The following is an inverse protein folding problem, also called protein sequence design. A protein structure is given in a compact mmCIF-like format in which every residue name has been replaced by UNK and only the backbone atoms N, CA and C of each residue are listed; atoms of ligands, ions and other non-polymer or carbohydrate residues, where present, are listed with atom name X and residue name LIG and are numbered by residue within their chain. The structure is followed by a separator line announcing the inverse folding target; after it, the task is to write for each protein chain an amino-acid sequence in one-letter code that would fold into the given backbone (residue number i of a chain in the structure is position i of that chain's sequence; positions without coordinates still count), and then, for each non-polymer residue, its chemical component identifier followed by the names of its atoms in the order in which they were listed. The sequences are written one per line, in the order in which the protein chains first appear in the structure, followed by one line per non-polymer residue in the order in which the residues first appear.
data_IF_989211550514
#
_entry.id   IF_989211550514
#
_cell.length_a   1.000
_cell.length_b   1.000
_cell.length_c   1.000
_cell.angle_alpha   90.00
_cell.angle_beta   90.00
_cell.angle_gamma   90.00
#
_symmetry.space_group_name_H-M   'P 1'
#
loop_
_entity.id
_entity.type
_entity.pdbx_description
1 polymer ?
#
# COMPACT_ATOMS: atom_id res chain seq x y z
N UNK A 1 20.73 14.76 15.75
CA UNK A 1 19.93 14.53 14.64
C UNK A 1 20.16 13.31 13.72
N UNK A 2 18.94 12.62 13.33
CA UNK A 2 18.95 11.38 12.86
C UNK A 2 18.13 12.06 11.41
N UNK A 3 18.67 11.33 9.93
CA UNK A 3 18.06 11.18 9.03
C UNK A 3 16.91 10.17 8.85
N UNK A 4 15.81 9.94 8.50
CA UNK A 4 15.43 9.10 7.75
C UNK A 4 14.73 8.67 6.73
N UNK A 5 15.07 8.03 6.10
CA UNK A 5 14.29 8.05 4.60
C UNK A 5 12.93 7.65 4.95
N UNK A 6 12.40 7.90 4.03
CA UNK A 6 10.61 7.61 3.77
C UNK A 6 10.42 7.07 2.59
N UNK A 7 9.89 6.09 2.42
CA UNK A 7 9.03 5.57 1.05
C UNK A 7 7.58 6.11 0.61
N UNK A 8 6.84 5.57 1.97
CA UNK A 8 5.42 5.24 1.92
C UNK A 8 5.24 5.98 3.54
N UNK A 9 3.79 5.88 3.53
CA UNK A 9 3.30 6.77 5.40
C UNK A 9 3.05 5.51 6.09
N UNK A 10 2.79 4.37 5.55
CA UNK A 10 2.34 2.81 6.51
C UNK A 10 3.79 2.37 6.77
N UNK A 11 5.05 2.30 6.19
CA UNK A 11 6.35 2.17 6.26
C UNK A 11 6.75 2.99 7.72
N UNK A 12 6.30 3.99 7.26
CA UNK A 12 7.07 5.29 8.41
C UNK A 12 6.29 5.19 9.40
N UNK A 13 4.75 4.98 10.01
CA UNK A 13 4.09 4.35 10.79
C UNK A 13 4.85 3.28 11.21
N UNK A 14 4.88 2.38 11.03
CA UNK A 14 5.67 1.43 11.60
C UNK A 14 6.85 1.14 12.20
N UNK A 15 7.76 2.56 11.36
CA UNK A 15 8.73 2.55 12.43
C UNK A 15 8.86 3.23 13.29
N UNK A 16 8.22 4.21 13.50
CA UNK A 16 7.78 5.22 14.53
C UNK A 16 7.40 4.47 15.54
N UNK A 17 6.55 3.67 15.48
CA UNK A 17 6.38 2.66 16.15
C UNK A 17 7.03 1.98 17.24
N UNK A 18 7.49 1.47 16.21
CA UNK A 18 8.99 0.14 16.61
C UNK A 18 9.72 1.29 17.06
N UNK A 19 10.41 2.28 17.25
CA UNK A 19 11.50 2.73 17.04
C UNK A 19 11.37 3.99 17.52
N UNK A 20 11.90 4.43 18.99
CA UNK A 20 12.60 6.07 19.27
C UNK A 20 13.16 6.84 18.57
N UNK A 21 13.01 7.77 17.70
CA UNK A 21 13.91 8.69 16.83
C UNK A 21 13.76 9.82 17.55
N UNK A 22 14.22 10.60 18.55
CA UNK A 22 14.59 11.55 18.87
C UNK A 22 15.34 12.37 18.16
N UNK A 23 15.15 13.74 17.93
CA UNK A 23 15.36 14.65 17.14
C UNK A 23 15.73 13.83 15.51
N UNK A 24 14.66 13.43 15.04
CA UNK A 24 14.75 12.81 13.74
C UNK A 24 14.56 13.96 12.88
N UNK A 25 14.92 14.03 11.57
CA UNK A 25 14.01 14.57 10.20
C UNK A 25 14.00 13.29 9.50
N UNK A 26 12.20 12.98 8.87
CA UNK A 26 11.52 12.58 7.79
C UNK A 26 11.69 12.89 6.46
N UNK A 27 12.47 12.35 5.75
CA UNK A 27 12.60 12.83 4.38
C UNK A 27 12.47 11.79 3.44
N UNK A 28 10.80 12.04 2.81
CA UNK A 28 10.53 11.35 1.72
C UNK A 28 11.25 11.65 0.46
N UNK A 29 11.92 10.59 0.04
CA UNK A 29 12.36 10.08 -1.37
C UNK A 29 12.25 9.09 -1.64
N UNK A 30 11.44 8.95 -3.02
CA UNK A 30 10.58 8.09 -3.64
C UNK A 30 10.80 8.07 -5.36
N UNK A 31 11.37 8.44 -5.93
CA UNK A 31 11.30 9.39 -7.67
C UNK A 31 11.11 7.83 -8.52
N UNK A 32 11.06 6.98 -7.56
CA UNK A 32 10.65 5.66 -8.91
C UNK A 32 8.91 5.15 -8.59
N UNK A 33 8.43 6.32 -7.93
CA UNK A 33 6.65 6.05 -7.34
C UNK A 33 6.41 6.66 -9.01
N UNK A 34 5.67 5.78 -9.84
CA UNK A 34 4.76 5.78 -11.23
C UNK A 34 3.22 5.14 -10.83
N UNK A 35 2.24 5.82 -11.77
CA UNK A 35 2.54 7.11 -12.40
C UNK A 35 2.69 8.10 -11.07
N UNK A 36 2.58 9.52 -11.54
CA UNK A 36 3.18 10.60 -10.94
C UNK A 36 1.77 10.74 -9.80
N UNK A 37 0.36 10.63 -10.02
CA UNK A 37 -0.69 10.68 -9.25
C UNK A 37 -0.65 9.40 -8.05
N UNK A 38 0.44 8.00 -8.45
CA UNK A 38 0.67 7.59 -7.34
C UNK A 38 1.83 8.44 -6.50
N UNK A 39 2.95 8.99 -7.03
CA UNK A 39 3.54 9.85 -6.26
C UNK A 39 2.51 11.04 -5.26
N UNK A 40 2.08 11.65 -6.07
CA UNK A 40 1.11 12.73 -5.12
C UNK A 40 0.81 11.84 -3.70
N UNK A 41 -0.44 10.87 -3.75
CA UNK A 41 -1.02 9.97 -3.01
C UNK A 41 -0.07 9.88 -2.02
N UNK A 42 1.02 9.14 -1.77
CA UNK A 42 1.75 8.79 -1.08
C UNK A 42 2.77 10.07 -0.30
N UNK A 43 3.16 10.78 -1.26
CA UNK A 43 3.88 12.11 -0.36
C UNK A 43 2.32 12.79 0.44
N UNK A 44 1.16 12.90 0.12
CA UNK A 44 -0.08 13.56 0.85
C UNK A 44 -0.06 12.80 1.96
N UNK A 45 -0.18 11.47 2.00
CA UNK A 45 -0.26 9.93 2.86
C UNK A 45 1.01 10.54 4.24
N UNK A 46 2.00 10.95 3.15
CA UNK A 46 3.48 11.05 4.56
C UNK A 46 3.22 11.96 5.01
N UNK A 47 3.07 13.05 4.85
CA UNK A 47 2.84 14.60 5.36
C UNK A 47 1.79 14.56 6.33
N UNK A 48 0.29 13.67 5.87
CA UNK A 48 -0.51 13.55 6.89
C UNK A 48 -0.12 12.89 8.24
N UNK A 49 0.74 11.66 8.17
CA UNK A 49 1.48 11.20 9.37
C UNK A 49 1.98 11.71 9.85
N UNK A 50 3.28 12.28 9.24
CA UNK A 50 3.99 13.35 10.01
C UNK A 50 3.09 14.82 10.61
N UNK A 51 2.24 15.07 10.00
CA UNK A 51 1.94 16.59 10.76
C UNK A 51 0.95 15.96 11.77
N UNK A 52 0.12 14.80 11.48
CA UNK A 52 -0.88 14.15 12.74
C UNK A 52 0.52 13.62 14.05
N UNK A 53 1.37 13.35 13.91
CA UNK A 53 2.77 12.86 14.40
C UNK A 53 3.56 13.92 14.84
N UNK A 54 3.75 15.08 14.85
CA UNK A 54 4.29 16.66 14.91
C UNK A 54 5.58 16.14 14.81
N UNK A 55 6.01 15.44 13.54
CA UNK A 55 7.68 14.87 12.90
C UNK A 55 7.70 15.71 12.22
N UNK A 56 9.39 16.44 12.19
CA UNK A 56 9.73 17.01 11.14
C UNK A 56 10.04 16.46 10.35
N UNK A 57 9.60 17.02 8.89
CA UNK A 57 10.04 16.65 7.55
C UNK A 57 10.76 17.06 6.64
N UNK A 58 10.83 16.98 5.19
CA UNK A 58 11.14 16.98 4.39
C UNK A 58 10.89 16.30 2.97
N UNK A 59 10.79 16.93 2.05
CA UNK A 59 10.22 16.17 0.32
C UNK A 59 11.72 16.65 -0.08
N UNK A 60 12.08 15.33 -1.19
CA UNK A 60 13.10 14.77 -2.09
C UNK A 60 12.55 15.31 -2.93
N UNK A 61 13.30 15.61 -4.44
CA UNK A 61 13.20 15.89 -5.45
C UNK A 61 12.53 14.68 -6.13
N UNK A 62 11.06 15.23 -6.72
CA UNK A 62 10.71 13.75 -7.56
C UNK A 62 10.89 13.74 -9.18
N UNK A 63 12.17 13.22 -9.63
CA UNK A 63 12.31 13.08 -11.18
C UNK A 63 12.20 11.56 -12.18
N UNK A 64 11.22 11.19 -12.89
CA UNK A 64 10.60 10.03 -12.30
C UNK A 64 11.68 9.54 -13.85
N UNK A 65 11.74 10.88 -14.55
CA UNK A 65 12.46 10.53 -15.81
C UNK A 65 14.03 10.09 -16.12
N UNK A 66 14.97 10.53 -14.74
CA UNK A 66 16.07 10.28 -14.78
C UNK A 66 16.03 8.93 -13.88
N UNK A 67 15.18 8.46 -13.26
CA UNK A 67 14.26 7.23 -12.84
C UNK A 67 14.74 6.18 -13.62
N UNK A 68 13.41 6.38 -14.34
CA UNK A 68 13.37 5.47 -15.47
C UNK A 68 14.13 4.98 -16.61
N UNK A 69 15.45 5.97 -17.02
CA UNK A 69 16.57 5.73 -17.81
C UNK A 69 17.13 4.72 -16.76
N UNK A 70 17.78 4.87 -15.63
CA UNK A 70 19.08 4.10 -14.96
C UNK A 70 17.76 2.35 -14.55
N UNK A 71 16.77 2.36 -14.64
CA UNK A 71 16.69 1.06 -14.65
C UNK A 71 15.57 0.22 -15.85
N UNK A 72 15.72 0.79 -17.22
CA UNK A 72 15.39 0.72 -18.28
C UNK A 72 16.11 -0.87 -18.28
N UNK A 73 17.26 -1.12 -18.45
CA UNK A 73 17.87 -2.36 -18.61
C UNK A 73 17.47 -3.41 -17.31
N UNK A 74 16.84 -2.83 -16.50
CA UNK A 74 16.29 -3.74 -15.08
C UNK A 74 14.93 -3.79 -15.11
N UNK A 75 14.17 -3.40 -16.51
CA UNK A 75 12.79 -3.69 -16.55
C UNK A 75 11.86 -5.07 -15.94
N UNK A 76 13.13 -6.34 -16.79
CA UNK A 76 12.60 -7.63 -16.73
C UNK A 76 12.35 -7.95 -15.83
N UNK A 77 13.48 -7.75 -14.60
CA UNK A 77 14.16 -8.05 -13.67
C UNK A 77 12.79 -8.44 -12.23
N UNK A 78 13.00 -9.35 -11.71
CA UNK A 78 12.04 -10.27 -10.56
C UNK A 78 12.11 -8.92 -9.38
N UNK A 79 10.88 -9.10 -8.92
CA UNK A 79 10.76 -8.61 -7.75
C UNK A 79 11.49 -8.82 -6.48
N UNK A 80 12.66 -8.20 -5.70
CA UNK A 80 12.93 -8.67 -4.93
C UNK A 80 14.82 -9.13 -5.72
N UNK A 81 14.72 -9.09 -7.07
CA UNK A 81 16.22 -9.14 -7.82
C UNK A 81 16.90 -7.83 -8.11
N UNK A 82 17.87 -7.49 -9.07
CA UNK A 82 18.63 -6.89 -9.33
C UNK A 82 18.29 -5.47 -9.48
N UNK A 83 17.04 -5.45 -9.94
CA UNK A 83 16.14 -3.63 -9.77
C UNK A 83 15.74 -3.31 -8.37
N UNK A 84 15.21 -4.12 -7.65
CA UNK A 84 15.43 -3.80 -6.27
C UNK A 84 16.71 -3.24 -5.17
N UNK A 85 17.24 -4.34 -5.67
CA UNK A 85 18.92 -3.95 -4.63
C UNK A 85 19.19 -2.64 -5.22
N UNK A 86 19.23 -2.18 -7.03
CA UNK A 86 19.95 -0.82 -7.39
C UNK A 86 18.90 0.03 -7.02
N UNK A 87 17.64 0.10 -6.91
CA UNK A 87 16.28 0.85 -6.44
C UNK A 87 16.62 1.62 -4.77
N UNK A 88 17.18 0.35 -4.11
CA UNK A 88 17.48 0.73 -2.97
C UNK A 88 18.59 1.29 -2.57
N UNK A 89 19.68 1.01 -3.43
CA UNK A 89 21.35 1.36 -2.90
C UNK A 89 20.66 3.07 -3.45
N UNK A 90 20.27 3.32 -4.84
CA UNK A 90 19.59 4.79 -5.13
C UNK A 90 19.45 5.79 -3.76
N UNK A 91 17.95 5.18 -3.48
CA UNK A 91 17.57 5.86 -2.44
C UNK A 91 18.03 6.16 -1.31
N UNK A 92 18.86 5.02 0.02
CA UNK A 92 19.68 5.56 0.48
C UNK A 92 21.34 6.22 0.42
N UNK A 93 21.71 6.08 -0.85
CA UNK A 93 22.99 7.22 -1.25
C UNK A 93 22.49 8.61 -1.17
N UNK A 94 20.79 9.10 -1.63
CA UNK A 94 20.26 9.99 -1.71
C UNK A 94 20.18 9.95 -0.32
N UNK A 95 19.88 9.85 0.77
CA UNK A 95 19.24 9.76 2.29
C UNK A 95 21.02 9.84 2.68
N UNK A 96 22.40 9.35 2.65
CA UNK A 96 23.55 9.69 2.92
C UNK A 96 23.78 11.27 2.72
N UNK A 97 23.51 11.52 1.35
CA UNK A 97 23.91 13.00 0.53
C UNK A 97 23.15 13.88 1.53
N UNK A 98 21.84 13.42 1.50
CA UNK A 98 20.98 14.69 2.28
C UNK A 98 21.25 14.37 3.52
N UNK A 99 21.65 13.67 4.21
CA UNK A 99 22.60 13.93 5.53
C UNK A 99 23.18 14.72 5.84
N UNK A 100 24.83 14.69 4.61
CA UNK A 100 25.47 15.54 5.17
C UNK A 100 25.02 16.97 4.83
N UNK A 101 24.45 17.41 3.81
CA UNK A 101 23.74 18.31 3.50
C UNK A 101 22.62 19.06 5.13
N UNK A 102 22.03 18.40 5.76
CA UNK A 102 22.06 19.23 7.01
C UNK A 102 22.49 18.91 8.54
N UNK A 103 23.66 18.18 8.41
CA UNK A 103 24.92 17.34 9.36
C UNK A 103 23.68 16.99 10.30
N UNK A 104 23.04 16.19 9.55
CA UNK A 104 23.01 14.98 10.54
C UNK A 104 23.74 13.80 10.50
N UNK A 105 24.30 13.42 11.48
CA UNK A 105 25.32 12.41 11.84
C UNK A 105 25.21 11.08 11.55
N UNK A 106 23.61 10.88 11.50
CA UNK A 106 23.03 8.95 11.73
C UNK A 106 22.29 9.15 10.22
N UNK A 107 21.99 8.06 8.91
CA UNK A 107 20.80 7.86 8.62
C UNK A 107 20.34 6.43 8.52
N UNK A 108 19.22 6.56 8.62
CA UNK A 108 18.46 5.20 8.61
C UNK A 108 16.72 5.40 7.11
N UNK A 109 16.67 4.41 7.36
CA UNK A 109 15.49 4.26 6.68
C UNK A 109 14.06 3.30 6.79
N UNK A 110 12.86 3.92 6.21
CA UNK A 110 11.68 2.96 6.53
C UNK A 110 11.48 2.01 5.97
N UNK A 111 12.14 1.69 5.06
CA UNK A 111 12.40 0.18 3.99
C UNK A 111 12.46 -1.04 4.95
N UNK A 112 13.25 -1.16 6.39
CA UNK A 112 13.43 -1.35 7.34
C UNK A 112 12.19 -2.22 7.35
N UNK A 113 10.95 -1.96 7.67
CA UNK A 113 9.67 -1.77 7.72
C UNK A 113 9.04 -2.71 6.69
N UNK A 114 9.41 -2.54 5.39
CA UNK A 114 8.39 -2.52 4.68
C UNK A 114 8.64 -4.83 4.61
N UNK A 115 7.42 -5.29 4.52
CA UNK A 115 7.67 -7.03 4.82
C UNK A 115 8.11 -7.30 3.34
N UNK A 116 8.09 -6.46 2.24
CA UNK A 116 8.27 -7.11 1.18
C UNK A 116 9.65 -7.34 0.45
N UNK A 117 10.27 -6.19 1.38
CA UNK A 117 11.86 -5.68 1.16
C UNK A 117 12.78 -6.80 1.73
N UNK A 118 13.91 -7.28 1.66
CA UNK A 118 15.13 -8.12 2.67
C UNK A 118 15.64 -7.08 2.96
N UNK A 119 15.83 -7.64 4.76
CA UNK A 119 16.24 -6.53 5.70
C UNK A 119 17.58 -6.56 5.50
N UNK A 120 18.55 -8.11 5.04
CA UNK A 120 19.88 -8.03 5.10
C UNK A 120 20.29 -7.10 4.21
N UNK A 121 19.96 -7.34 2.57
CA UNK A 121 19.99 -6.15 1.49
C UNK A 121 20.16 -4.76 1.61
N UNK A 122 19.06 -4.63 2.69
CA UNK A 122 18.86 -3.06 3.14
C UNK A 122 19.99 -2.90 3.97
N UNK A 123 20.50 -3.66 5.09
CA UNK A 123 21.51 -3.30 5.58
C UNK A 123 22.56 -3.52 5.05
N UNK A 124 22.80 -4.37 4.18
CA UNK A 124 23.97 -4.70 3.73
C UNK A 124 24.85 -3.21 2.63
N UNK A 125 23.76 -3.05 1.91
CA UNK A 125 24.02 -1.89 0.89
C UNK A 125 23.70 -0.51 1.89
N UNK A 126 23.29 -0.33 3.23
CA UNK A 126 23.32 0.59 3.90
C UNK A 126 24.57 1.55 4.61
N UNK A 127 25.14 0.08 5.13
CA UNK A 127 26.43 0.17 5.72
C UNK A 127 27.11 0.06 4.61
N UNK A 128 27.69 -0.22 3.30
CA UNK A 128 28.61 0.05 2.18
C UNK A 128 28.54 1.66 2.35
N UNK A 129 27.39 2.57 1.88
CA UNK A 129 27.16 3.63 1.85
C UNK A 129 27.65 4.91 2.65
N UNK A 130 27.12 4.14 3.65
CA UNK A 130 27.85 5.06 5.29
C UNK A 130 29.27 5.21 5.63
N UNK A 131 30.11 4.09 4.85
CA UNK A 131 31.09 3.71 5.03
C UNK A 131 31.59 4.72 3.79
N UNK A 132 30.99 4.84 3.05
CA UNK A 132 31.59 5.62 1.47
C UNK A 132 31.24 7.26 1.63
N UNK A 133 30.04 7.22 2.51
CA UNK A 133 30.09 8.48 2.80
C UNK A 133 30.35 9.02 3.64
N UNK A 134 31.40 8.00 4.88
CA UNK A 134 31.59 9.08 6.38
C UNK A 134 30.16 9.47 7.35
N UNK A 135 28.89 8.79 6.95
CA UNK A 135 27.94 9.13 7.74
C UNK A 135 27.30 7.56 8.36
N UNK A 136 27.34 8.23 9.50
CA UNK A 136 26.54 6.66 10.27
C UNK A 136 25.28 6.02 9.70
N UNK A 137 25.41 4.69 8.95
CA UNK A 137 23.78 3.92 9.02
C UNK A 137 23.64 3.42 10.14
N UNK A 138 22.63 3.68 10.28
CA UNK A 138 21.64 2.96 11.54
C UNK A 138 20.85 1.81 11.18
N UNK A 139 20.63 0.61 10.88
CA UNK A 139 20.13 -0.56 11.03
C UNK A 139 18.89 -1.34 11.85
N UNK A 140 18.45 -2.04 11.24
CA UNK A 140 17.80 -3.16 12.13
C UNK A 140 16.74 -3.46 11.72
N UNK A 141 15.50 -4.07 12.36
CA UNK A 141 13.99 -4.78 11.97
C UNK A 141 13.25 -3.74 12.69
N UNK A 142 12.04 -2.62 11.86
CA UNK A 142 11.07 -1.70 11.73
C UNK A 142 9.99 -2.51 11.55
N UNK A 143 9.54 -3.56 11.44
CA UNK A 143 8.28 -4.64 10.94
C UNK A 143 7.81 -4.43 12.17
N UNK A 144 5.91 -4.12 12.27
CA UNK A 144 5.56 -3.83 13.09
C UNK A 144 3.98 -4.47 12.55
N UNK A 145 3.48 -5.32 13.80
CA UNK A 145 2.21 -5.98 13.09
C UNK A 145 1.18 -5.04 12.83
N UNK A 146 0.04 -6.13 11.84
CA UNK A 146 -0.64 -4.97 11.16
C UNK A 146 -1.96 -4.75 11.70
N UNK A 147 -1.92 -5.56 13.48
CA UNK A 147 -3.22 -5.12 14.20
C UNK A 147 -2.78 -3.58 15.19
N UNK A 148 -1.18 -3.47 15.10
CA UNK A 148 -0.60 -2.25 15.78
C UNK A 148 -1.00 -1.27 14.64
N UNK A 149 -0.60 -1.37 13.69
CA UNK A 149 -0.57 -0.13 12.84
C UNK A 149 -2.10 0.35 12.31
N UNK A 150 -2.58 -0.53 12.02
CA UNK A 150 -3.96 -0.26 11.74
C UNK A 150 -4.61 0.66 12.53
N UNK A 151 -5.24 0.90 13.75
CA UNK A 151 -5.78 2.17 13.96
C UNK A 151 -5.14 3.47 13.65
N UNK A 152 -3.99 3.43 13.10
CA UNK A 152 -3.23 4.58 12.64
C UNK A 152 -3.46 5.22 11.13
N UNK A 153 -3.77 4.18 10.40
CA UNK A 153 -4.03 3.73 8.95
C UNK A 153 -5.11 4.20 8.64
N UNK A 154 -6.21 5.05 9.42
CA UNK A 154 -7.67 5.51 8.99
C UNK A 154 -7.34 6.91 8.63
N UNK A 155 -8.01 7.41 7.68
CA UNK A 155 -7.85 8.27 6.60
C UNK A 155 -6.37 8.41 5.72
N UNK A 156 -5.42 7.35 5.78
CA UNK A 156 -4.42 7.47 5.15
C UNK A 156 -4.24 6.93 4.05
N UNK A 157 -3.35 6.36 2.95
CA UNK A 157 -3.41 6.10 1.73
C UNK A 157 -2.69 5.10 1.99
N UNK A 158 -2.97 3.88 1.48
CA UNK A 158 -2.07 2.92 1.59
C UNK A 158 -2.18 2.08 0.63
N UNK A 159 -0.70 2.18 -0.20
CA UNK A 159 -0.70 1.07 -1.47
C UNK A 159 -0.55 0.19 -1.35
N UNK A 160 -1.00 -0.85 -2.96
CA UNK A 160 -1.06 -2.29 -3.19
C UNK A 160 0.23 -2.59 -4.08
N UNK A 161 0.66 -1.85 -4.47
CA UNK A 161 2.20 -2.32 -5.07
C UNK A 161 3.55 -1.71 -4.69
N UNK A 162 4.68 -1.83 -5.03
CA UNK A 162 6.33 -0.85 -4.52
C UNK A 162 6.03 -0.05 -4.83
N UNK A 163 5.51 0.54 -6.12
CA UNK A 163 5.70 2.01 -6.69
C UNK A 163 6.34 2.23 -7.85
N UNK A 164 7.00 1.11 -8.11
CA UNK A 164 7.70 0.76 -9.86
C UNK A 164 6.44 0.70 -10.77
N UNK A 165 7.03 0.72 -11.99
CA UNK A 165 5.68 0.56 -12.82
C UNK A 165 5.82 -0.67 -13.27
N UNK A 166 7.33 -1.63 -13.19
CA UNK A 166 7.04 -3.40 -13.24
C UNK A 166 6.60 -3.68 -12.00
N UNK A 167 6.61 -3.50 -10.79
CA UNK A 167 5.53 -3.46 -9.78
C UNK A 167 3.98 -3.48 -9.77
N UNK A 168 3.64 -2.25 -11.06
CA UNK A 168 2.58 -1.98 -11.08
C UNK A 168 1.68 -3.02 -12.13
N UNK A 169 2.44 -3.30 -13.38
CA UNK A 169 2.65 -4.17 -14.43
C UNK A 169 2.27 -5.61 -13.45
N UNK A 170 2.80 -5.95 -12.87
CA UNK A 170 2.89 -7.39 -12.08
C UNK A 170 1.46 -7.56 -11.57
N UNK A 171 1.03 -6.18 -10.70
CA UNK A 171 -0.21 -6.05 -9.70
C UNK A 171 -1.29 -5.88 -10.63
N UNK A 172 -1.35 -5.58 -11.96
CA UNK A 172 -2.60 -5.72 -12.62
C UNK A 172 -2.49 -6.75 -13.69
N UNK A 173 -1.22 -8.15 -13.69
CA UNK A 173 -1.58 -8.82 -14.60
C UNK A 173 -2.26 -10.00 -13.45
N UNK A 174 -1.24 -10.02 -12.40
CA UNK A 174 -1.76 -10.77 -10.86
C UNK A 174 -3.36 -10.72 -10.73
N UNK A 175 -3.80 -9.47 -10.61
CA UNK A 175 -5.37 -9.17 -10.36
C UNK A 175 -6.14 -9.45 -11.55
N UNK A 176 -5.77 -9.71 -12.85
CA UNK A 176 -6.40 -9.97 -14.22
C UNK A 176 -6.65 -11.64 -14.16
N UNK A 177 -5.38 -11.91 -13.73
CA UNK A 177 -5.68 -13.47 -13.57
C UNK A 177 -6.68 -14.02 -12.02
N UNK A 178 -6.52 -12.84 -11.18
CA UNK A 178 -7.64 -13.41 -9.85
C UNK A 178 -9.20 -13.73 -10.62
N UNK A 179 -9.11 -12.31 -11.49
CA UNK A 179 -10.21 -12.04 -11.77
C UNK A 179 -11.33 -13.15 -12.72
N UNK A 180 -10.17 -13.60 -13.73
CA UNK A 180 -10.10 -14.94 -14.72
C UNK A 180 -10.82 -15.77 -13.52
N UNK A 181 -9.94 -16.44 -12.69
CA UNK A 181 -9.97 -17.70 -12.14
C UNK A 181 -11.27 -17.36 -11.34
N UNK A 182 -11.70 -16.48 -10.66
CA UNK A 182 -13.04 -15.92 -9.63
C UNK A 182 -13.96 -15.91 -10.91
N UNK A 183 -14.09 -15.72 -12.41
CA UNK A 183 -15.02 -15.78 -12.88
C UNK A 183 -15.35 -17.24 -13.67
N UNK A 184 -14.23 -18.14 -13.88
CA UNK A 184 -14.69 -19.44 -14.22
C UNK A 184 -14.89 -19.92 -13.07
N UNK A 185 -14.72 -19.58 -11.81
CA UNK A 185 -15.68 -20.38 -10.84
C UNK A 185 -17.12 -20.05 -10.35
N UNK A 186 -17.03 -18.68 -10.48
CA UNK A 186 -18.33 -17.79 -11.07
C UNK A 186 -19.53 -19.04 -11.39
N UNK A 187 -19.09 -19.27 -13.12
CA UNK A 187 -19.70 -19.94 -13.95
C UNK A 187 -19.92 -20.93 -13.75
N UNK A 188 -19.11 -22.13 -12.87
CA UNK A 188 -18.72 -23.41 -12.50
C UNK A 188 -20.03 -23.60 -11.02
N UNK A 189 -20.25 -22.72 -10.70
CA UNK A 189 -21.07 -22.85 -9.51
C UNK A 189 -22.61 -21.64 -9.27
N UNK A 190 -22.29 -20.80 -10.08
CA UNK A 190 -23.49 -19.88 -10.36
C UNK A 190 -23.85 -19.31 -11.13
N UNK A 191 -23.77 -20.20 -12.50
CA UNK A 191 -24.22 -19.95 -13.94
C UNK A 191 -24.88 -19.08 -14.34
N UNK A 192 -25.95 -19.41 -13.55
CA UNK A 192 -27.33 -18.20 -14.10
C UNK A 192 -27.17 -16.85 -13.51
N UNK A 193 -26.37 -16.53 -12.59
CA UNK A 193 -26.00 -15.44 -11.59
C UNK A 193 -24.81 -14.88 -12.54
N UNK A 194 -23.90 -14.90 -13.67
CA UNK A 194 -22.93 -14.64 -14.49
C UNK A 194 -23.40 -13.21 -14.21
N UNK A 195 -23.96 -13.07 -14.78
CA UNK A 195 -25.03 -11.42 -15.32
C UNK A 195 -24.47 -10.41 -13.89
N UNK A 196 -24.09 -10.98 -12.67
CA UNK A 196 -24.30 -10.36 -11.59
C UNK A 196 -22.49 -9.77 -11.37
N UNK A 197 -21.63 -10.55 -12.21
CA UNK A 197 -20.14 -9.92 -12.41
C UNK A 197 -19.91 -8.60 -12.85
N UNK A 198 -21.42 -7.91 -13.21
CA UNK A 198 -21.28 -6.45 -13.35
C UNK A 198 -20.90 -5.86 -11.46
N UNK A 199 -21.18 -6.12 -10.93
CA UNK A 199 -21.02 -5.96 -9.51
C UNK A 199 -19.91 -5.99 -8.35
N UNK A 200 -19.04 -6.76 -9.43
CA UNK A 200 -17.28 -7.17 -9.01
C UNK A 200 -16.71 -5.65 -8.43
N UNK A 201 -16.62 -5.66 -7.55
CA UNK A 201 -15.65 -4.04 -6.98
C UNK A 201 -16.78 -3.06 -7.28
N UNK A 202 -18.47 -2.92 -7.21
CA UNK A 202 -18.82 -1.93 -6.65
C UNK A 202 -20.80 -2.56 -5.71
N UNK A 203 -20.44 -2.00 -4.97
CA UNK A 203 -22.13 -1.74 -4.52
C UNK A 203 -23.70 -2.64 -5.38
N UNK A 204 -23.58 -3.58 -4.85
CA UNK A 204 -25.23 -4.56 -5.33
C UNK A 204 -26.36 -4.72 -3.96
N UNK A 205 -27.37 -4.50 -4.81
CA UNK A 205 -28.65 -4.24 -3.64
C UNK A 205 -28.45 -5.69 -3.39
N UNK A 206 -29.23 -6.18 -2.06
CA UNK A 206 -29.44 -7.30 -1.56
C UNK A 206 -30.84 -8.07 -2.22
N UNK A 207 -31.36 -7.46 -2.84
CA UNK A 207 -32.43 -8.36 -3.43
C UNK A 207 -32.66 -8.22 -4.69
N UNK A 208 -31.35 -7.65 -5.40
CA UNK A 208 -30.69 -8.17 -6.27
C UNK A 208 -29.83 -9.50 -6.63
N UNK A 209 -29.74 -10.16 -5.90
CA UNK A 209 -29.21 -11.46 -5.22
C UNK A 209 -30.07 -12.22 -5.17
N UNK A 210 -30.59 -13.34 -5.93
CA UNK A 210 -31.91 -14.45 -5.71
C UNK A 210 -31.12 -15.60 -5.31
N UNK A 211 -30.49 -14.98 -3.83
CA UNK A 211 -29.73 -16.35 -3.28
C UNK A 211 -30.35 -15.73 -1.44
N UNK A 212 -30.85 -16.83 -1.18
CA UNK A 212 -31.62 -16.19 0.67
C UNK A 212 -31.04 -17.23 1.47
N UNK A 213 -30.32 -18.55 0.83
CA UNK A 213 -29.48 -19.28 2.44
C UNK A 213 -27.95 -18.30 2.69
N UNK A 214 -27.99 -17.92 3.42
CA UNK A 214 -26.88 -17.42 4.29
C UNK A 214 -25.54 -18.05 3.62
N UNK A 215 -25.17 -19.54 3.38
CA UNK A 215 -24.32 -20.28 3.05
C UNK A 215 -24.17 -19.80 1.41
N UNK A 216 -24.66 -20.32 1.19
CA UNK A 216 -24.52 -19.90 -0.85
C UNK A 216 -23.80 -18.16 -1.07
N UNK A 217 -25.18 -17.30 -0.06
CA UNK A 217 -24.73 -16.28 -0.41
C UNK A 217 -23.63 -15.67 0.09
N UNK A 218 -22.78 -16.13 1.11
CA UNK A 218 -21.23 -16.13 1.40
C UNK A 218 -20.42 -16.68 0.36
N UNK A 219 -20.83 -18.28 -0.20
CA UNK A 219 -19.71 -18.00 -0.84
C UNK A 219 -20.17 -17.26 -2.55
N UNK A 220 -21.28 -17.33 -2.78
CA UNK A 220 -21.16 -16.50 -4.21
C UNK A 220 -20.36 -14.90 -3.74
N UNK A 221 -21.10 -14.66 -3.25
CA UNK A 221 -19.97 -13.19 -2.26
C UNK A 221 -18.61 -13.43 -2.17
N UNK A 222 -18.10 -14.01 -1.95
CA UNK A 222 -16.70 -14.65 -1.62
C UNK A 222 -16.29 -14.98 -3.36
N UNK A 223 -16.72 -14.72 -4.29
CA UNK A 223 -16.65 -15.21 -5.68
C UNK A 223 -16.87 -13.89 -6.09
N UNK A 224 -17.95 -13.21 -6.09
CA UNK A 224 -18.24 -11.85 -6.77
C UNK A 224 -17.18 -10.60 -6.22
N UNK A 225 -17.33 -10.49 -5.27
CA UNK A 225 -16.29 -9.66 -4.18
C UNK A 225 -17.11 -8.15 -4.19
N UNK A 226 -18.40 -7.97 -4.27
CA UNK A 226 -18.62 -6.33 -4.30
C UNK A 226 -18.06 -5.53 -3.78
N UNK A 227 -18.00 -4.07 -3.56
CA UNK A 227 -17.68 -3.23 -2.94
C UNK A 227 -18.50 -2.83 -1.47
N UNK A 228 -19.68 -3.69 -1.19
CA UNK A 228 -20.50 -3.77 -0.76
C UNK A 228 -22.41 -4.22 -0.67
N UNK A 229 -22.59 -4.17 0.18
CA UNK A 229 -23.87 -5.28 0.16
C UNK A 229 -25.30 -4.11 0.30
N UNK A 230 -26.03 -3.30 -0.16
CA UNK A 230 -27.01 -2.65 0.04
C UNK A 230 -28.29 -3.32 1.04
N UNK A 231 -28.48 -2.92 1.89
CA UNK A 231 -29.63 -3.33 2.42
C UNK A 231 -30.28 -2.54 2.82
N UNK A 232 -31.59 -3.34 2.68
CA UNK A 232 -33.09 -2.06 3.26
C UNK A 232 -33.70 -2.50 4.49
N UNK A 233 -34.12 -1.47 4.92
CA UNK A 233 -34.64 -2.23 6.81
C UNK A 233 -36.08 -3.10 6.97
N UNK A 234 -35.62 -3.81 7.82
CA UNK A 234 -36.89 -4.97 7.71
C UNK A 234 -36.25 -6.39 6.65
N UNK A 235 -34.68 -6.59 5.93
CA UNK A 235 -34.21 -7.61 5.67
C UNK A 235 -33.50 -7.98 6.28
N UNK A 236 -32.91 -9.27 6.36
CA UNK A 236 -32.35 -10.40 7.43
C UNK A 236 -30.81 -9.97 7.79
N UNK A 237 -30.09 -9.15 7.57
CA UNK A 237 -28.96 -8.76 7.10
C UNK A 237 -29.04 -7.19 7.63
N UNK A 238 -30.05 -6.81 7.86
CA UNK A 238 -30.14 -5.38 8.70
C UNK A 238 -29.67 -4.96 9.89
N UNK A 239 -28.63 -3.60 9.81
CA UNK A 239 -28.16 -3.27 11.07
C UNK A 239 -27.25 -4.48 11.54
N UNK A 240 -26.81 -5.11 10.80
CA UNK A 240 -25.20 -5.86 10.68
C UNK A 240 -24.11 -4.91 9.67
N UNK A 241 -23.14 -4.97 10.36
CA UNK A 241 -21.99 -4.14 9.95
C UNK A 241 -20.94 -4.85 8.48
N UNK A 242 -21.28 -6.14 8.69
CA UNK A 242 -20.23 -7.02 7.92
C UNK A 242 -20.80 -8.03 7.99
N UNK A 243 -20.48 -9.58 6.71
CA UNK A 243 -20.96 -10.28 6.58
C UNK A 243 -19.41 -11.12 5.98
N UNK A 244 -19.48 -12.12 6.68
CA UNK A 244 -18.17 -12.82 6.99
C UNK A 244 -18.34 -14.19 5.37
N UNK A 245 -17.25 -13.81 4.52
CA UNK A 245 -17.43 -14.59 3.55
C UNK A 245 -16.19 -15.28 3.23
N UNK A 246 -15.82 -16.17 3.80
CA UNK A 246 -14.65 -16.76 3.81
C UNK A 246 -13.14 -15.99 4.01
N UNK A 247 -12.55 -15.51 3.48
CA UNK A 247 -11.57 -14.60 3.52
C UNK A 247 -11.59 -13.01 2.84
N UNK A 248 -13.08 -13.18 2.10
CA UNK A 248 -13.71 -11.67 1.83
C UNK A 248 -14.37 -11.02 2.95
N UNK A 249 -14.77 -10.04 3.49
CA UNK A 249 -15.43 -9.69 4.35
C UNK A 249 -16.13 -8.49 3.74
N UNK A 250 -17.73 -9.04 3.07
CA UNK A 250 -18.56 -8.06 2.56
C UNK A 250 -19.26 -7.00 3.77
N UNK A 251 -19.21 -5.76 3.38
CA UNK A 251 -19.41 -4.39 3.97
C UNK A 251 -20.59 -4.55 4.27
N UNK A 252 -21.91 -4.22 4.66
CA UNK A 252 -23.22 -3.95 5.03
C UNK A 252 -23.75 -2.36 4.98
N UNK A 253 -24.23 -1.95 3.97
CA UNK A 253 -24.58 -0.91 3.51
C UNK A 253 -25.76 -0.60 3.61
N UNK A 254 -26.11 0.69 4.38
CA UNK A 254 -27.68 1.28 3.99
C UNK A 254 -27.83 1.86 3.08
N UNK A 255 -29.25 1.34 2.59
CA UNK A 255 -30.00 1.83 1.42
C UNK A 255 -29.66 3.85 1.41
N UNK A 256 -29.84 4.28 2.62
CA UNK A 256 -29.70 5.29 2.81
C UNK A 256 -28.23 6.05 2.39
N UNK A 257 -26.90 5.75 2.13
CA UNK A 257 -25.75 5.55 2.12
C UNK A 257 -25.26 5.65 0.56
N UNK A 258 -26.46 5.68 -0.07
CA UNK A 258 -25.94 5.85 -2.16
C UNK A 258 -25.68 7.37 -1.96
N UNK A 259 -25.92 8.17 -1.29
CA UNK A 259 -26.32 9.49 -1.43
C UNK A 259 -25.02 10.03 -0.50
N UNK A 260 -23.95 9.27 0.29
CA UNK A 260 -22.65 10.07 0.25
C UNK A 260 -20.95 9.55 -0.80
N UNK A 261 -21.49 8.61 -1.32
CA UNK A 261 -20.74 8.56 -2.16
C UNK A 261 -20.27 9.31 -3.96
N UNK A 262 -21.10 10.49 -3.64
CA UNK A 262 -20.90 11.34 -4.80
C UNK A 262 -20.12 12.40 -4.65
N UNK A 263 -19.46 12.54 -3.48
CA UNK A 263 -18.58 14.07 -2.89
C UNK A 263 -17.07 13.28 -3.38
N UNK A 264 -16.61 12.56 -3.82
CA UNK A 264 -14.70 12.22 -3.48
C UNK A 264 -14.56 11.72 -4.78
N UNK A 265 -14.64 12.64 -6.00
CA UNK A 265 -13.77 12.46 -7.36
C UNK A 265 -13.07 13.09 -7.72
N UNK A 266 -11.87 13.89 -7.31
CA UNK A 266 -11.14 14.55 -7.96
C UNK A 266 -9.60 14.75 -7.34
#
# INVERSE_FOLDING_TARGET
MTLVHVCCAPDLLSTVLKRELPEAVFYFYNPNIFPEKEYEKRLEAFKTVCRRLNLNFMEGQYDPEEFSTLFERYFDEEEGGSRCRKCVEMRLKNAAMTSGKINAKVFTSTLLASPRKSIDTINSIGREIGNAYGIEYKGGNFRTGREEIKPYLEGIYVQNYCGCEASLIKSKKDREERERKDFELLLGKFRDLAYLWRYRGRSIEFEEIPIRDESSLKEFLAILKPSGLLVKEGSELYGRNWLKAGKYNCRILRESDRHGESGQKN
#
